data_IF_240299981155
#
_entry.id   IF_240299981155
#
_cell.length_a   1.000
_cell.length_b   1.000
_cell.length_c   1.000
_cell.angle_alpha   90.00
_cell.angle_beta   90.00
_cell.angle_gamma   90.00
#
_symmetry.space_group_name_H-M   'P 1'
#
loop_
_entity.id
_entity.type
_entity.pdbx_description
1 polymer ?
#
# COMPACT_ATOMS: atom_id res chain seq x y z
N UNK A 1 5.64 -17.77 20.02
CA UNK A 1 7.25 -17.88 19.36
C UNK A 1 7.44 -15.90 18.02
N UNK A 2 6.79 -15.95 17.82
CA UNK A 2 6.43 -14.76 16.25
C UNK A 2 6.48 -13.65 17.34
N UNK A 3 5.23 -13.63 18.08
CA UNK A 3 5.47 -12.09 19.30
C UNK A 3 6.71 -11.99 19.66
N UNK A 4 7.10 -12.59 20.70
CA UNK A 4 8.20 -13.35 22.09
C UNK A 4 9.25 -13.16 20.69
N UNK A 5 9.62 -13.06 19.77
CA UNK A 5 11.02 -12.95 19.13
C UNK A 5 10.89 -11.28 18.24
N UNK A 6 10.06 -11.10 17.98
CA UNK A 6 9.60 -9.54 17.45
C UNK A 6 8.90 -8.56 18.12
N UNK A 7 8.96 -8.80 18.88
CA UNK A 7 8.30 -7.51 20.20
C UNK A 7 9.28 -6.01 20.32
N UNK A 8 10.69 -6.88 20.83
CA UNK A 8 11.48 -5.57 20.39
C UNK A 8 12.41 -5.29 19.70
N UNK A 9 11.65 -5.71 18.29
CA UNK A 9 12.70 -5.30 16.96
C UNK A 9 11.86 -3.79 16.43
N UNK A 10 12.72 -3.41 16.24
CA UNK A 10 13.11 -2.01 15.45
C UNK A 10 11.77 -2.45 13.86
N UNK A 11 10.98 -1.96 14.08
CA UNK A 11 9.90 -1.88 12.51
C UNK A 11 9.74 -2.78 12.10
N UNK A 12 9.43 -4.27 12.88
CA UNK A 12 9.16 -5.52 12.56
C UNK A 12 7.79 -5.53 11.97
N UNK A 13 6.93 -4.98 11.76
CA UNK A 13 6.19 -4.84 10.39
C UNK A 13 6.07 -4.75 9.48
N UNK A 14 7.60 -4.57 8.82
CA UNK A 14 8.21 -4.47 7.60
C UNK A 14 8.58 -5.79 6.79
N UNK A 15 9.28 -6.33 8.04
CA UNK A 15 9.69 -7.84 7.63
C UNK A 15 9.13 -9.03 8.23
N UNK A 16 8.54 -9.14 9.16
CA UNK A 16 8.33 -10.49 10.11
C UNK A 16 7.45 -11.06 9.51
N UNK A 17 6.06 -10.87 8.25
CA UNK A 17 4.90 -11.49 8.05
C UNK A 17 5.99 -12.35 6.72
N UNK A 18 6.79 -11.51 5.47
CA UNK A 18 7.40 -11.87 4.95
C UNK A 18 8.51 -13.33 4.99
N UNK A 19 9.07 -12.91 6.46
CA UNK A 19 9.66 -13.90 6.64
C UNK A 19 9.07 -15.28 7.27
N UNK A 20 8.41 -15.33 7.84
CA UNK A 20 7.15 -16.24 7.72
C UNK A 20 6.53 -17.09 6.83
N UNK A 21 6.47 -15.89 5.77
CA UNK A 21 6.16 -16.42 4.15
C UNK A 21 6.89 -17.33 3.85
N UNK A 22 8.11 -16.67 3.85
CA UNK A 22 8.94 -17.34 3.10
C UNK A 22 9.63 -18.60 3.81
N UNK A 23 9.41 -18.82 5.32
CA UNK A 23 9.85 -20.32 5.36
C UNK A 23 8.45 -21.16 6.08
N UNK A 24 7.97 -21.01 5.19
CA UNK A 24 6.54 -22.16 5.24
C UNK A 24 5.98 -22.38 3.61
N UNK A 25 5.46 -22.88 3.81
CA UNK A 25 4.44 -23.65 2.52
C UNK A 25 3.91 -22.07 1.79
N UNK A 26 3.82 -21.59 2.44
CA UNK A 26 3.02 -19.99 1.53
C UNK A 26 4.27 -19.27 0.46
N UNK A 27 5.50 -19.95 0.88
CA UNK A 27 6.17 -19.19 0.02
C UNK A 27 6.30 -19.08 -1.89
N UNK A 28 5.34 -20.77 -1.75
CA UNK A 28 4.92 -20.92 -3.19
C UNK A 28 3.81 -20.15 -3.63
N UNK A 29 3.20 -19.45 -2.84
CA UNK A 29 2.73 -18.53 -3.17
C UNK A 29 2.52 -17.11 -2.63
N UNK A 30 3.69 -16.30 -2.50
CA UNK A 30 3.86 -14.99 -2.96
C UNK A 30 3.26 -14.76 -4.50
N UNK A 31 2.35 -13.69 -4.71
CA UNK A 31 1.80 -13.09 -6.04
C UNK A 31 3.09 -12.89 -6.76
N UNK A 32 3.79 -11.68 -6.46
CA UNK A 32 5.14 -11.23 -7.21
C UNK A 32 6.23 -11.19 -6.10
N UNK A 33 7.50 -11.45 -6.70
CA UNK A 33 8.62 -11.54 -5.84
C UNK A 33 9.96 -10.87 -6.61
N UNK A 34 9.15 -9.74 -7.70
CA UNK A 34 9.96 -9.05 -8.85
C UNK A 34 9.56 -7.15 -8.19
N UNK A 35 7.96 -7.36 -8.52
CA UNK A 35 7.65 -6.11 -8.10
C UNK A 35 6.84 -5.83 -6.88
N UNK A 36 7.34 -5.21 -6.21
CA UNK A 36 7.14 -4.41 -4.57
C UNK A 36 5.27 -3.95 -4.64
N UNK A 37 5.35 -3.28 -6.20
CA UNK A 37 3.86 -2.27 -5.56
C UNK A 37 2.84 -3.38 -6.04
N UNK A 38 3.10 -4.75 -7.50
CA UNK A 38 2.37 -5.29 -7.52
C UNK A 38 2.55 -6.38 -6.34
N UNK A 39 3.15 -7.04 -5.64
CA UNK A 39 3.35 -7.83 -4.66
C UNK A 39 2.00 -7.29 -3.70
N UNK A 40 2.88 -6.11 -3.46
CA UNK A 40 1.67 -5.45 -2.11
C UNK A 40 0.14 -4.73 -2.58
N UNK A 41 0.08 -4.32 -3.56
CA UNK A 41 -1.48 -4.02 -4.11
C UNK A 41 -1.39 -2.66 -3.86
N UNK A 42 -0.90 -2.14 -3.36
CA UNK A 42 -0.70 -0.52 -2.74
C UNK A 42 0.44 0.46 -3.26
N UNK A 43 -0.21 1.36 -4.27
CA UNK A 43 0.16 2.74 -4.58
C UNK A 43 0.54 3.57 -3.71
N UNK A 44 1.93 3.53 -3.39
CA UNK A 44 2.98 4.31 -2.24
C UNK A 44 4.01 5.15 -3.12
N UNK A 45 4.02 6.61 -3.20
CA UNK A 45 4.51 7.52 -3.59
C UNK A 45 5.56 7.73 -3.15
N UNK A 46 7.12 7.78 -3.34
CA UNK A 46 8.16 7.84 -2.52
C UNK A 46 9.31 8.64 -3.67
N UNK A 47 9.11 8.79 -4.58
CA UNK A 47 9.72 9.89 -5.52
C UNK A 47 9.79 11.08 -5.02
N UNK A 48 8.11 11.72 -4.82
CA UNK A 48 8.00 13.17 -4.23
C UNK A 48 8.58 13.50 -2.75
N UNK A 49 9.33 12.59 -2.50
CA UNK A 49 9.76 12.78 -0.63
C UNK A 49 9.27 11.90 -0.01
N UNK A 50 9.37 12.07 0.82
CA UNK A 50 8.62 11.05 2.22
C UNK A 50 7.28 11.07 1.71
N UNK A 51 6.93 9.52 1.73
CA UNK A 51 5.75 8.93 1.43
C UNK A 51 4.35 10.07 1.30
N UNK A 52 4.40 10.50 -0.14
CA UNK A 52 3.60 11.74 -0.93
C UNK A 52 2.53 11.33 -0.08
N UNK A 53 1.95 12.71 0.14
CA UNK A 53 0.25 13.16 0.77
C UNK A 53 -0.47 13.31 -0.93
N UNK A 54 -1.24 12.72 -1.55
CA UNK A 54 -1.77 12.88 -2.44
C UNK A 54 -2.27 13.85 -2.42
N UNK A 55 -3.01 14.74 -3.88
CA UNK A 55 -3.66 15.95 -4.22
C UNK A 55 -4.55 16.25 -4.81
N UNK A 56 -5.26 17.30 -4.82
CA UNK A 56 -6.46 17.12 -6.35
C UNK A 56 -5.82 17.25 -7.59
N UNK A 57 -4.48 17.52 -7.84
CA UNK A 57 -3.54 17.34 -9.17
C UNK A 57 -3.52 15.95 -9.62
N UNK A 58 -3.32 15.15 -8.58
CA UNK A 58 -3.17 13.60 -8.79
C UNK A 58 -3.86 12.56 -9.27
N UNK A 59 -5.13 13.10 -8.86
CA UNK A 59 -6.37 12.52 -9.01
C UNK A 59 -6.44 11.52 -10.36
N UNK A 60 -6.29 11.75 -11.57
CA UNK A 60 -5.62 11.24 -12.84
C UNK A 60 -4.74 10.45 -12.73
N UNK A 61 -3.85 10.46 -12.06
CA UNK A 61 -2.67 9.01 -11.13
C UNK A 61 -3.73 8.19 -10.75
N UNK A 62 -4.51 8.67 -9.78
CA UNK A 62 -4.83 7.98 -8.66
C UNK A 62 -6.15 6.96 -9.26
N UNK A 63 -6.92 7.44 -10.29
CA UNK A 63 -7.89 6.38 -11.01
C UNK A 63 -7.46 5.66 -12.04
N UNK A 64 -6.05 5.58 -12.58
CA UNK A 64 -5.33 4.83 -13.46
C UNK A 64 -4.70 3.91 -12.96
N UNK A 65 -4.43 4.36 -11.64
CA UNK A 65 -3.57 2.87 -10.97
C UNK A 65 -4.36 1.62 -10.95
N UNK A 66 -3.57 0.78 -11.74
CA UNK A 66 -3.77 -0.77 -11.15
C UNK A 66 -4.01 -1.56 -9.87
N UNK A 67 -3.15 -0.84 -8.98
CA UNK A 67 -3.25 -1.14 -7.51
C UNK A 67 -4.78 -1.07 -6.80
N UNK A 68 -4.85 -2.14 -5.97
CA UNK A 68 -6.51 -1.78 -5.36
C UNK A 68 -5.87 -0.78 -4.30
N UNK A 69 -5.42 -0.63 -3.84
CA UNK A 69 -5.00 0.73 -2.31
C UNK A 69 -3.88 2.11 -3.16
N UNK A 70 -4.62 3.14 -2.54
CA UNK A 70 -3.08 3.54 -2.54
C UNK A 70 -3.19 4.52 -1.04
N UNK A 71 -1.78 5.22 -1.02
CA UNK A 71 -1.56 5.83 0.00
C UNK A 71 -0.41 7.29 -0.06
N UNK A 72 -0.55 8.62 0.50
CA UNK A 72 -1.39 8.42 1.60
C UNK A 72 -1.84 10.10 1.59
N UNK A 73 -3.16 9.41 2.33
CA UNK A 73 -4.10 10.70 1.95
C UNK A 73 -4.30 11.58 3.14
N UNK A 74 -4.70 13.13 3.44
CA UNK A 74 -5.03 13.61 4.47
C UNK A 74 -6.90 14.50 4.04
N UNK A 75 -6.76 14.41 4.79
CA UNK A 75 -8.12 15.40 5.36
C UNK A 75 -7.97 16.96 4.81
N UNK A 76 -7.10 17.48 4.77
CA UNK A 76 -6.78 18.84 4.40
C UNK A 76 -7.28 18.74 2.52
N UNK A 77 -6.66 17.43 2.74
CA UNK A 77 -7.58 17.38 0.39
C UNK A 77 -8.82 16.64 0.61
N UNK A 78 -9.64 16.97 1.29
CA UNK A 78 -11.13 16.44 1.60
C UNK A 78 -12.12 16.35 0.34
N UNK A 79 -12.07 17.15 -0.94
CA UNK A 79 -12.02 17.75 -2.37
C UNK A 79 -11.64 16.23 -3.41
N UNK A 80 -10.45 15.77 -3.07
CA UNK A 80 -9.95 14.53 -3.57
C UNK A 80 -10.53 13.21 -3.14
N UNK A 81 -10.66 13.39 -2.16
CA UNK A 81 -11.15 11.96 -0.92
C UNK A 81 -12.66 11.60 -1.36
N UNK A 82 -13.30 12.87 -1.61
CA UNK A 82 -15.04 12.70 -2.23
C UNK A 82 -14.84 12.45 -3.45
N UNK A 83 -14.29 13.42 -4.44
CA UNK A 83 -14.39 12.98 -5.64
C UNK A 83 -13.63 11.65 -5.98
N UNK A 84 -12.80 10.90 -5.23
CA UNK A 84 -12.52 9.75 -5.50
C UNK A 84 -13.54 8.82 -4.81
N UNK A 85 -14.20 9.10 -4.26
CA UNK A 85 -15.68 8.14 -3.57
C UNK A 85 -16.34 8.35 -4.36
N UNK A 86 -16.77 9.53 -4.65
CA UNK A 86 -17.62 9.45 -6.23
C UNK A 86 -17.84 8.81 -7.48
N UNK A 87 -16.63 8.84 -7.65
CA UNK A 87 -15.84 8.17 -8.86
C UNK A 87 -15.89 6.38 -8.50
N UNK A 88 -15.55 5.79 -7.62
CA UNK A 88 -15.65 4.20 -7.06
C UNK A 88 -17.46 4.04 -7.12
N UNK A 89 -17.99 4.80 -6.46
CA UNK A 89 -19.49 4.56 -6.23
C UNK A 89 -20.33 5.00 -7.28
N UNK A 90 -20.07 5.02 -8.72
CA UNK A 90 -20.63 5.32 -9.80
C UNK A 90 -20.09 4.15 -10.76
N UNK A 91 -18.71 3.66 -10.34
CA UNK A 91 -18.42 2.30 -11.50
C UNK A 91 -19.14 0.59 -10.38
N UNK A 92 -19.87 0.93 -9.20
CA UNK A 92 -20.30 -0.28 -8.89
C UNK A 92 -21.97 -0.26 -9.22
#
# INVERSE_FOLDING_TARGET
>A
MVLELYKHTFGADEFFIQTLCWNSRFRNSVYDLNDEYNGCQRLIDWERGWPYTWQEKDYNELIASEYLFARKFSSENAELINRLTTFLNTQN
#
